data_IF_625167015474
#
_entry.id   IF_625167015474
#
_cell.length_a   1.000
_cell.length_b   1.000
_cell.length_c   1.000
_cell.angle_alpha   90.00
_cell.angle_beta   90.00
_cell.angle_gamma   90.00
#
_symmetry.space_group_name_H-M   'P 1'
#
loop_
_entity.id
_entity.type
_entity.pdbx_description
1 polymer ?
#
# COMPACT_ATOMS: atom_id res chain seq x y z
N UNK A 1 115.14 41.69 -59.06
CA UNK A 1 113.66 42.13 -59.24
C UNK A 1 113.13 42.34 -60.35
N UNK A 2 112.67 41.86 -61.47
CA UNK A 2 112.42 42.20 -62.59
C UNK A 2 110.87 42.61 -62.55
N UNK A 3 110.61 43.63 -63.71
CA UNK A 3 109.34 44.68 -62.94
C UNK A 3 108.03 43.72 -62.77
N UNK A 4 107.83 42.70 -63.62
CA UNK A 4 107.17 41.42 -63.97
C UNK A 4 107.14 40.68 -62.41
N UNK A 5 108.27 40.17 -61.92
CA UNK A 5 108.12 39.76 -60.31
C UNK A 5 107.24 40.63 -59.50
N UNK A 6 107.81 41.86 -59.16
CA UNK A 6 107.00 43.25 -58.22
C UNK A 6 105.39 42.98 -58.82
N UNK A 7 105.10 43.34 -60.17
CA UNK A 7 103.73 43.08 -60.17
C UNK A 7 102.99 41.75 -59.93
N UNK A 8 103.72 40.66 -60.18
CA UNK A 8 103.33 39.51 -59.73
C UNK A 8 102.95 39.06 -57.98
N UNK A 9 104.04 39.17 -57.60
CA UNK A 9 104.20 39.77 -55.94
C UNK A 9 103.01 41.00 -55.16
N UNK A 10 102.75 41.58 -55.83
CA UNK A 10 101.59 42.80 -55.31
C UNK A 10 100.20 42.35 -55.67
N UNK A 11 99.68 41.49 -56.89
CA UNK A 11 99.29 40.46 -57.44
C UNK A 11 98.92 39.42 -56.12
N UNK A 12 99.53 38.48 -55.76
CA UNK A 12 99.50 37.78 -54.77
C UNK A 12 99.35 37.84 -53.67
N UNK A 13 100.13 39.04 -53.13
CA UNK A 13 99.91 39.60 -51.88
C UNK A 13 98.21 39.87 -51.82
N UNK A 14 97.90 40.64 -52.87
CA UNK A 14 96.82 41.18 -52.56
C UNK A 14 95.00 40.20 -52.74
N UNK A 15 95.68 39.04 -53.60
CA UNK A 15 95.26 38.09 -53.52
C UNK A 15 94.68 37.25 -52.04
N UNK A 16 95.83 37.25 -51.79
CA UNK A 16 96.07 36.81 -49.88
C UNK A 16 95.15 37.51 -49.32
N UNK A 17 95.34 38.90 -49.00
CA UNK A 17 94.31 39.53 -48.11
C UNK A 17 93.06 39.34 -48.66
N UNK A 18 92.10 39.38 -49.53
CA UNK A 18 91.05 38.53 -50.15
C UNK A 18 90.27 37.61 -49.43
N UNK A 19 91.16 36.89 -50.05
CA UNK A 19 90.77 35.18 -49.28
C UNK A 19 90.91 35.18 -48.32
N UNK A 20 92.16 35.79 -47.28
CA UNK A 20 91.76 36.18 -45.52
C UNK A 20 90.84 36.82 -45.22
N UNK A 21 90.04 37.99 -45.60
CA UNK A 21 88.77 38.89 -45.71
C UNK A 21 88.13 37.66 -45.71
N UNK A 22 87.73 37.26 -47.04
CA UNK A 22 86.56 36.44 -47.14
C UNK A 22 86.58 35.12 -46.19
N UNK A 23 87.66 34.60 -45.97
CA UNK A 23 87.56 33.50 -45.17
C UNK A 23 87.48 33.72 -43.03
N UNK A 24 87.93 35.42 -43.14
CA UNK A 24 87.28 36.08 -42.04
C UNK A 24 85.70 36.44 -41.66
N UNK A 25 85.41 36.72 -42.64
CA UNK A 25 84.16 37.10 -43.13
C UNK A 25 83.31 35.65 -42.90
N UNK A 26 83.32 34.75 -43.79
CA UNK A 26 82.65 33.38 -43.70
C UNK A 26 82.73 32.81 -41.57
N UNK A 27 83.52 32.84 -41.28
CA UNK A 27 83.62 32.17 -40.03
C UNK A 27 82.98 33.50 -39.27
N UNK A 28 83.03 34.36 -39.38
CA UNK A 28 82.46 35.49 -38.23
C UNK A 28 80.77 35.12 -38.80
N UNK A 29 80.21 34.78 -40.09
CA UNK A 29 78.87 34.67 -40.30
C UNK A 29 78.94 33.30 -39.74
N UNK A 30 79.25 32.31 -39.90
CA UNK A 30 79.15 31.18 -39.49
C UNK A 30 79.05 31.45 -38.00
N UNK A 31 79.72 31.51 -37.60
CA UNK A 31 80.01 31.97 -36.18
C UNK A 31 78.54 32.73 -35.58
N UNK A 32 78.03 33.32 -36.42
CA UNK A 32 76.50 34.39 -36.16
C UNK A 32 75.26 33.10 -36.28
N UNK A 33 75.19 32.61 -37.03
CA UNK A 33 74.38 31.52 -37.96
C UNK A 33 74.75 30.07 -36.32
N UNK A 34 75.57 29.90 -35.88
CA UNK A 34 75.26 29.03 -34.80
C UNK A 34 75.00 29.49 -33.73
N UNK A 35 75.11 30.84 -33.18
CA UNK A 35 74.57 31.79 -32.18
C UNK A 35 73.24 32.08 -32.29
N UNK A 36 73.00 32.31 -33.40
CA UNK A 36 71.47 32.46 -34.04
C UNK A 36 70.85 31.31 -33.68
N UNK A 37 71.05 30.00 -34.11
CA UNK A 37 70.45 28.44 -34.44
C UNK A 37 70.60 28.22 -32.62
N UNK A 38 71.58 28.78 -31.83
CA UNK A 38 71.59 28.11 -30.60
C UNK A 38 70.62 29.08 -29.57
N UNK A 39 70.54 30.24 -30.08
CA UNK A 39 69.37 31.32 -29.47
C UNK A 39 68.03 30.82 -29.53
N UNK A 40 67.57 30.31 -31.33
CA UNK A 40 66.58 29.64 -31.44
C UNK A 40 65.89 28.34 -30.82
N UNK A 41 67.28 27.50 -30.29
CA UNK A 41 66.86 26.22 -30.09
C UNK A 41 66.62 26.46 -28.43
N UNK A 42 67.68 27.58 -27.96
CA UNK A 42 67.06 28.00 -26.29
C UNK A 42 66.03 28.26 -26.27
N UNK A 43 65.50 29.23 -27.44
CA UNK A 43 64.10 29.89 -27.05
C UNK A 43 62.97 28.84 -27.03
N UNK A 44 63.19 27.76 -28.00
CA UNK A 44 62.42 26.52 -28.69
C UNK A 44 62.43 25.64 -27.35
N UNK A 45 63.03 25.38 -26.45
CA UNK A 45 63.11 24.79 -25.23
C UNK A 45 62.83 25.28 -23.74
N UNK A 46 62.90 26.64 -23.71
CA UNK A 46 62.39 27.89 -23.04
C UNK A 46 60.87 27.61 -22.93
N UNK A 47 60.49 27.82 -24.25
CA UNK A 47 59.02 27.74 -24.85
C UNK A 47 58.03 26.67 -24.16
N UNK A 48 59.01 25.52 -24.79
CA UNK A 48 58.23 24.12 -24.62
C UNK A 48 58.29 23.86 -22.68
N UNK A 49 59.75 24.03 -22.10
CA UNK A 49 59.52 24.55 -20.49
C UNK A 49 58.46 25.34 -19.82
N UNK A 50 57.99 26.30 -20.10
CA UNK A 50 56.74 26.63 -19.75
C UNK A 50 55.84 26.47 -20.27
N UNK A 51 55.89 25.73 -20.90
CA UNK A 51 54.10 25.16 -21.77
C UNK A 51 54.09 23.67 -20.33
N UNK A 52 55.11 22.81 -20.67
CA UNK A 52 55.19 22.07 -19.10
C UNK A 52 54.90 22.48 -17.92
N UNK A 53 55.46 23.54 -17.66
CA UNK A 53 54.95 24.23 -16.27
C UNK A 53 53.43 24.20 -16.50
N UNK A 54 53.22 25.28 -17.17
CA UNK A 54 51.43 25.53 -16.98
C UNK A 54 50.88 24.52 -17.28
N UNK A 55 51.22 23.27 -17.97
CA UNK A 55 50.40 21.96 -18.18
C UNK A 55 50.74 21.50 -17.11
N UNK A 56 51.52 21.22 -15.88
CA UNK A 56 51.76 20.72 -14.53
C UNK A 56 51.09 21.53 -13.70
N UNK A 57 51.08 22.64 -13.75
CA UNK A 57 49.64 23.54 -12.91
C UNK A 57 48.45 23.59 -12.89
N UNK A 58 48.03 23.58 -14.55
CA UNK A 58 46.55 22.69 -14.94
C UNK A 58 46.67 21.66 -14.00
N UNK A 59 47.38 20.19 -14.31
CA UNK A 59 47.23 18.80 -13.79
C UNK A 59 47.31 19.07 -12.01
N UNK A 60 47.99 19.71 -11.35
CA UNK A 60 48.08 19.63 -9.70
C UNK A 60 46.60 20.31 -9.48
N UNK A 61 46.11 21.76 -10.16
CA UNK A 61 44.73 21.93 -10.16
C UNK A 61 43.83 21.22 -10.04
N UNK A 62 43.60 20.30 -11.02
CA UNK A 62 42.72 19.24 -11.44
C UNK A 62 42.92 18.20 -10.09
N UNK A 63 44.03 17.50 -10.08
CA UNK A 63 44.52 16.90 -8.97
C UNK A 63 43.89 17.29 -7.83
N UNK A 64 44.29 18.01 -7.02
CA UNK A 64 43.45 18.82 -6.00
C UNK A 64 41.57 18.61 -6.02
N UNK A 65 41.12 18.94 -6.98
CA UNK A 65 39.37 18.74 -6.69
C UNK A 65 39.57 17.39 -6.80
N UNK A 66 40.36 16.18 -7.70
CA UNK A 66 39.78 14.74 -7.24
C UNK A 66 40.37 14.41 -6.25
N UNK A 67 41.49 15.18 -5.47
CA UNK A 67 41.81 14.22 -3.69
C UNK A 67 40.52 15.20 -2.87
N UNK A 68 39.77 15.76 -3.08
CA UNK A 68 38.36 16.28 -2.34
C UNK A 68 37.34 15.52 -2.78
N UNK A 69 37.40 15.22 -3.82
CA UNK A 69 36.14 13.64 -4.47
C UNK A 69 36.50 12.51 -3.85
N UNK A 70 37.87 12.03 -3.83
CA UNK A 70 38.66 10.25 -3.31
C UNK A 70 38.06 10.33 -2.40
N UNK A 71 38.26 8.40 -1.95
CA UNK A 71 37.96 7.98 -0.73
C UNK A 71 39.53 8.33 -0.10
N UNK A 72 39.14 7.99 1.36
CA UNK A 72 40.34 7.82 1.91
C UNK A 72 41.30 6.96 1.03
N UNK A 73 43.03 7.44 1.45
CA UNK A 73 43.86 6.86 0.88
C UNK A 73 44.58 5.42 1.50
N UNK A 74 43.67 5.14 2.52
CA UNK A 74 43.51 3.75 3.63
C UNK A 74 42.60 2.82 2.88
N UNK A 75 43.21 1.69 1.87
CA UNK A 75 42.06 0.68 1.27
C UNK A 75 41.44 0.13 1.82
N UNK A 76 41.09 -0.28 3.36
CA UNK A 76 40.16 -1.14 4.24
C UNK A 76 39.17 -0.10 4.64
N UNK A 77 39.63 1.12 4.85
CA UNK A 77 38.80 2.81 5.14
C UNK A 77 37.96 2.56 3.59
N UNK A 78 38.52 3.04 2.87
CA UNK A 78 38.07 2.82 1.85
C UNK A 78 37.24 2.21 1.76
N UNK A 79 37.24 1.44 1.35
CA UNK A 79 35.93 0.69 1.08
C UNK A 79 34.99 -0.07 1.74
N UNK A 80 35.08 -0.08 3.22
CA UNK A 80 34.12 -0.14 4.25
C UNK A 80 33.24 1.37 3.88
N UNK A 81 34.12 2.62 4.07
CA UNK A 81 33.00 3.74 4.26
C UNK A 81 32.22 3.81 2.63
N UNK A 82 32.99 3.71 2.06
CA UNK A 82 31.99 3.27 -0.14
C UNK A 82 31.11 2.37 0.39
N UNK A 83 31.45 1.44 1.38
CA UNK A 83 30.25 0.36 1.41
C UNK A 83 29.32 0.88 2.22
N UNK A 84 29.31 1.44 3.15
CA UNK A 84 28.73 1.99 4.44
C UNK A 84 27.77 2.55 3.47
N UNK A 85 28.34 3.90 3.06
CA UNK A 85 27.64 4.81 1.83
C UNK A 85 26.57 3.90 1.23
N UNK A 86 26.76 3.38 0.38
CA UNK A 86 26.30 2.55 -0.73
C UNK A 86 25.39 1.85 0.05
N UNK A 87 25.13 1.12 0.96
CA UNK A 87 24.37 0.45 1.54
C UNK A 87 23.04 1.38 2.41
N UNK A 88 23.10 2.66 2.91
CA UNK A 88 22.61 3.70 2.74
C UNK A 88 21.93 4.56 1.76
N UNK A 89 22.28 4.13 0.59
CA UNK A 89 22.18 4.75 -0.80
C UNK A 89 20.79 3.99 -0.97
N UNK A 90 21.12 2.36 -1.12
CA UNK A 90 20.42 1.63 -1.50
C UNK A 90 19.09 1.57 -0.74
N UNK A 91 19.40 1.46 0.33
CA UNK A 91 18.14 1.34 1.50
C UNK A 91 17.06 2.31 1.13
N UNK A 92 17.58 3.87 1.17
CA UNK A 92 17.23 5.15 0.48
C UNK A 92 16.41 5.12 0.22
N UNK A 93 17.00 4.25 -1.08
CA UNK A 93 16.16 3.75 -2.87
C UNK A 93 15.03 2.49 -2.51
N UNK A 94 14.53 2.02 -1.44
CA UNK A 94 13.63 0.96 -0.87
C UNK A 94 13.67 -0.07 -1.94
N UNK A 95 15.39 -0.74 -1.56
CA UNK A 95 15.48 -1.70 -2.76
C UNK A 95 15.53 -2.76 -1.94
N UNK A 96 14.68 -4.28 -1.91
CA UNK A 96 14.27 -5.67 -1.11
C UNK A 96 15.85 -6.38 -1.67
N UNK A 97 16.06 -7.07 -0.50
CA UNK A 97 17.10 -8.06 -0.74
C UNK A 97 18.33 -7.82 -1.24
N UNK A 98 18.84 -6.53 -0.59
CA UNK A 98 19.50 -5.81 -1.42
C UNK A 98 21.11 -6.09 -0.80
N UNK A 99 21.90 -6.36 -1.19
CA UNK A 99 23.32 -7.02 -1.08
C UNK A 99 24.46 -5.46 -1.99
N UNK A 100 25.63 -5.56 -1.42
CA UNK A 100 26.63 -4.41 -1.38
C UNK A 100 27.22 -4.93 -1.50
N UNK A 101 28.37 -5.92 -2.26
CA UNK A 101 29.66 -6.76 -2.11
C UNK A 101 30.90 -5.92 -2.94
N UNK A 102 31.99 -6.10 -2.45
CA UNK A 102 32.80 -5.35 -3.02
C UNK A 102 33.32 -6.65 -4.15
N UNK A 103 33.84 -6.82 -5.05
CA UNK A 103 34.18 -7.07 -5.89
C UNK A 103 36.16 -7.16 -6.30
N UNK A 104 36.26 -6.60 -6.35
CA UNK A 104 37.69 -6.30 -6.83
C UNK A 104 38.72 -4.74 -5.97
N UNK A 105 39.69 -4.98 -5.89
CA UNK A 105 40.98 -3.73 -5.68
C UNK A 105 41.61 -4.37 -6.36
N UNK A 106 42.45 -2.81 -6.90
CA UNK A 106 43.00 -3.10 -7.71
C UNK A 106 44.13 -1.62 -7.90
N UNK A 107 44.98 -1.62 -7.60
CA UNK A 107 46.49 -0.02 -8.10
C UNK A 107 46.30 0.01 -9.60
N UNK A 108 46.61 1.02 -9.77
CA UNK A 108 46.47 1.71 -11.35
C UNK A 108 47.66 2.53 -10.97
N UNK A 109 48.83 2.02 -11.17
CA UNK A 109 49.96 2.72 -11.22
C UNK A 109 50.27 3.17 -9.88
N UNK A 110 51.24 4.19 -9.98
CA UNK A 110 51.56 5.19 -8.38
C UNK A 110 50.58 6.11 -8.06
N UNK A 111 49.01 6.15 -8.71
CA UNK A 111 48.41 7.43 -8.97
C UNK A 111 47.40 7.19 -8.09
N UNK A 112 46.47 5.60 -7.86
CA UNK A 112 45.53 5.64 -7.71
C UNK A 112 45.38 3.94 -7.23
N UNK A 113 44.21 3.41 -6.26
CA UNK A 113 43.78 2.07 -6.05
C UNK A 113 42.24 2.23 -6.52
N UNK A 114 41.61 1.44 -7.00
CA UNK A 114 40.41 1.30 -8.25
C UNK A 114 39.60 0.32 -7.18
N UNK A 115 38.68 0.14 -6.49
CA UNK A 115 38.02 -0.28 -5.90
C UNK A 115 36.56 -0.88 -6.67
N UNK A 116 35.96 -2.41 -6.89
CA UNK A 116 35.21 -2.37 -7.68
C UNK A 116 33.74 -2.82 -6.32
N UNK A 117 32.56 -2.91 -6.80
CA UNK A 117 31.48 -3.12 -5.83
C UNK A 117 30.27 -3.28 -6.91
N UNK A 118 29.60 -4.98 -6.83
CA UNK A 118 28.67 -5.23 -6.50
C UNK A 118 27.31 -4.98 -6.18
N UNK A 119 26.24 -4.17 -6.80
CA UNK A 119 24.86 -3.54 -5.89
C UNK A 119 23.90 -4.65 -6.46
N UNK A 120 23.01 -5.32 -5.96
CA UNK A 120 22.12 -6.12 -6.28
C UNK A 120 20.45 -6.28 -5.31
N UNK A 121 19.72 -6.20 -5.70
CA UNK A 121 18.14 -5.98 -4.89
C UNK A 121 17.74 -5.87 -6.35
N UNK A 122 16.09 -6.12 -5.49
CA UNK A 122 14.57 -5.94 -6.05
C UNK A 122 14.24 -4.44 -6.11
N UNK A 123 13.54 -3.24 -6.98
CA UNK A 123 12.97 -2.07 -6.82
C UNK A 123 11.80 -1.99 -7.79
N UNK A 124 11.20 -0.89 -7.31
CA UNK A 124 10.23 0.03 -8.61
C UNK A 124 11.56 0.41 -9.18
N UNK A 125 10.64 1.06 -10.35
CA UNK A 125 11.56 2.44 -11.39
C UNK A 125 11.71 3.40 -10.76
N UNK A 126 10.72 3.70 -10.17
CA UNK A 126 10.59 5.16 -9.06
C UNK A 126 11.65 4.96 -8.07
N UNK A 127 12.31 3.84 -7.08
CA UNK A 127 13.26 3.31 -6.38
C UNK A 127 14.59 3.04 -7.13
N UNK A 128 14.82 2.69 -8.27
CA UNK A 128 15.98 2.86 -9.70
C UNK A 128 16.36 4.41 -9.41
N UNK A 129 15.43 4.85 -10.03
CA UNK A 129 15.43 6.12 -10.61
C UNK A 129 16.04 7.28 -9.19
N UNK A 130 15.82 6.88 -7.97
CA UNK A 130 16.13 7.27 -6.45
C UNK A 130 17.44 6.87 -6.80
N UNK A 131 17.88 5.33 -6.75
CA UNK A 131 19.54 5.08 -6.28
C UNK A 131 20.03 5.80 -7.35
N UNK A 132 19.55 5.74 -8.61
CA UNK A 132 20.86 6.62 -9.95
C UNK A 132 20.67 7.94 -9.42
N UNK A 133 19.69 8.79 -9.05
CA UNK A 133 19.88 10.14 -8.48
C UNK A 133 20.99 10.40 -7.55
N UNK A 134 21.12 9.99 -6.51
CA UNK A 134 21.88 9.75 -5.18
C UNK A 134 22.82 9.61 -5.63
N UNK A 135 23.27 8.51 -6.50
CA UNK A 135 24.49 8.18 -6.94
C UNK A 135 24.99 8.94 -7.07
N UNK A 136 24.46 9.86 -8.42
CA UNK A 136 25.09 10.64 -9.28
C UNK A 136 25.13 12.20 -8.45
N UNK A 137 24.34 12.02 -7.75
CA UNK A 137 24.63 13.70 -7.26
C UNK A 137 25.32 13.32 -5.70
N UNK A 138 26.32 12.32 -5.45
CA UNK A 138 26.95 12.29 -4.59
C UNK A 138 28.40 12.40 -5.33
N UNK A 139 29.07 13.75 -4.85
CA UNK A 139 30.59 13.89 -5.98
C UNK A 139 31.69 12.98 -5.91
N UNK A 140 31.74 11.90 -5.43
CA UNK A 140 32.82 11.11 -5.24
C UNK A 140 33.54 10.98 -7.13
N UNK A 141 34.82 10.05 -7.10
CA UNK A 141 35.16 9.54 -7.64
C UNK A 141 34.73 8.19 -8.40
N UNK A 142 33.61 7.83 -8.65
CA UNK A 142 32.66 6.61 -8.69
C UNK A 142 32.15 6.55 -10.23
N UNK A 143 31.73 5.91 -10.32
CA UNK A 143 30.94 5.37 -11.74
C UNK A 143 30.48 4.04 -11.86
N UNK A 144 29.12 4.22 -12.34
CA UNK A 144 28.50 2.45 -13.08
C UNK A 144 29.36 2.22 -14.16
N UNK A 145 29.89 0.85 -14.29
CA UNK A 145 30.72 0.18 -14.96
C UNK A 145 29.35 -0.38 -15.93
N UNK A 146 28.24 -0.71 -15.18
CA UNK A 146 27.75 -1.39 -15.73
C UNK A 146 26.46 -1.43 -15.23
N UNK A 147 24.99 -1.78 -15.93
CA UNK A 147 23.98 -1.88 -15.09
C UNK A 147 22.83 -2.86 -16.15
N UNK A 148 22.30 -3.67 -15.51
CA UNK A 148 21.36 -4.72 -15.72
C UNK A 148 19.96 -4.49 -15.00
N UNK A 149 19.00 -4.00 -15.60
CA UNK A 149 17.33 -4.59 -14.55
C UNK A 149 16.84 -5.07 -15.29
N UNK A 150 15.68 -5.47 -15.12
CA UNK A 150 14.79 -5.92 -15.73
C UNK A 150 13.16 -6.61 -14.74
N UNK A 151 11.85 -6.73 -15.56
CA UNK A 151 10.72 -7.41 -14.53
C UNK A 151 11.20 -8.15 -14.13
N UNK A 152 10.55 -8.68 -12.59
CA UNK A 152 10.87 -9.71 -11.78
C UNK A 152 9.34 -10.42 -12.14
N UNK A 153 9.02 -11.43 -11.40
CA UNK A 153 7.76 -12.71 -11.77
C UNK A 153 6.89 -11.91 -10.57
N UNK A 154 7.28 -11.08 -9.72
CA UNK A 154 6.46 -10.23 -8.80
C UNK A 154 6.09 -8.56 -9.62
N UNK A 155 6.40 -8.28 -10.36
CA UNK A 155 6.35 -7.18 -11.15
C UNK A 155 7.41 -5.99 -10.59
N UNK A 156 8.33 -6.54 -10.03
CA UNK A 156 9.38 -5.26 -9.27
C UNK A 156 10.39 -5.51 -10.36
N UNK A 157 11.66 -4.18 -10.50
CA UNK A 157 12.60 -4.49 -11.60
C UNK A 157 13.61 -5.23 -10.94
N UNK A 158 14.21 -5.93 -10.93
CA UNK A 158 15.43 -7.13 -10.39
C UNK A 158 16.73 -5.95 -11.15
N UNK A 159 17.59 -5.50 -10.26
CA UNK A 159 18.60 -4.65 -10.61
C UNK A 159 20.10 -5.59 -10.10
N UNK A 160 20.77 -5.36 -10.97
CA UNK A 160 22.02 -5.77 -10.90
C UNK A 160 23.39 -4.57 -11.43
N UNK A 161 23.88 -4.00 -10.39
CA UNK A 161 24.78 -2.72 -10.58
C UNK A 161 26.12 -3.15 -10.80
N UNK A 162 27.27 -2.79 -11.43
CA UNK A 162 28.93 -3.00 -11.26
C UNK A 162 29.47 -1.51 -10.84
N UNK A 163 29.74 -1.04 -9.98
CA UNK A 163 30.43 0.35 -9.66
C UNK A 163 32.03 0.19 -9.45
N UNK A 164 32.69 1.06 -10.21
CA UNK A 164 34.03 1.57 -9.73
C UNK A 164 34.22 3.05 -8.88
N UNK A 165 34.78 2.85 -8.00
CA UNK A 165 35.53 3.90 -7.09
C UNK A 165 36.38 4.12 -6.73
N UNK A 166 37.07 5.49 -6.48
CA UNK A 166 38.61 5.71 -6.77
C UNK A 166 39.19 6.57 -5.33
N UNK A 167 40.57 5.51 -4.81
CA UNK A 167 41.22 6.22 -3.72
C UNK A 167 42.55 6.86 -4.54
N UNK A 168 42.93 8.00 -4.66
CA UNK A 168 43.90 8.52 -4.95
C UNK A 168 45.27 8.01 -3.52
N UNK A 169 46.42 8.02 -4.29
CA UNK A 169 47.26 7.91 -2.99
C UNK A 169 47.63 8.48 -2.17
N UNK A 170 47.86 9.58 -2.67
CA UNK A 170 48.07 11.24 -2.15
C UNK A 170 46.73 12.03 -1.34
N UNK A 171 45.52 10.76 -1.03
CA UNK A 171 44.11 11.56 -0.74
C UNK A 171 44.22 11.52 1.30
N UNK A 172 43.65 12.00 2.01
CA UNK A 172 43.96 12.29 3.27
C UNK A 172 43.51 10.78 3.77
N UNK A 173 43.88 10.33 4.62
CA UNK A 173 43.70 9.37 5.20
C UNK A 173 42.08 9.13 5.93
N UNK A 174 42.18 9.79 6.00
CA UNK A 174 40.59 9.86 6.72
C UNK A 174 39.31 11.15 6.22
N UNK A 175 39.75 11.09 4.81
CA UNK A 175 39.33 11.90 3.75
C UNK A 175 37.34 11.69 4.23
N UNK A 176 37.38 12.98 4.04
CA UNK A 176 35.81 12.94 4.68
C UNK A 176 34.63 12.40 3.13
N UNK A 177 33.38 12.00 3.48
CA UNK A 177 32.09 11.96 2.16
C UNK A 177 32.06 13.49 2.05
N UNK A 178 32.21 13.40 0.56
CA UNK A 178 32.17 14.75 -0.27
C UNK A 178 30.59 15.43 0.20
N UNK A 179 30.83 16.41 1.23
CA UNK A 179 29.47 17.48 1.35
C UNK A 179 28.81 18.32 0.07
N UNK A 180 29.38 18.48 -0.98
CA UNK A 180 29.02 18.98 -2.35
C UNK A 180 28.20 18.27 -3.27
N UNK A 181 27.31 18.53 -3.21
CA UNK A 181 26.18 17.89 -4.24
C UNK A 181 27.48 17.88 -5.62
N UNK A 182 27.26 17.23 -6.99
CA UNK A 182 27.97 16.96 -7.54
C UNK A 182 27.00 17.57 -9.36
N UNK A 183 27.91 18.16 -9.58
CA UNK A 183 27.17 19.23 -10.78
C UNK A 183 26.67 18.27 -12.31
N UNK A 184 27.12 17.28 -11.93
CA UNK A 184 26.55 15.93 -12.99
C UNK A 184 24.85 15.77 -12.72
N UNK A 185 24.16 16.24 -11.50
CA UNK A 185 23.02 16.05 -11.34
C UNK A 185 22.26 17.48 -11.15
N UNK A 186 21.77 17.81 -12.56
CA UNK A 186 21.29 19.64 -12.79
C UNK A 186 19.69 19.52 -12.47
N UNK A 187 18.41 18.28 -12.51
CA UNK A 187 17.97 18.33 -11.62
C UNK A 187 17.34 17.47 -10.19
N UNK A 188 16.56 18.48 -10.08
CA UNK A 188 16.03 17.62 -8.43
C UNK A 188 15.25 15.80 -8.71
N UNK A 189 15.44 15.47 -7.59
CA UNK A 189 14.78 13.85 -7.66
C UNK A 189 13.41 13.91 -8.37
N UNK A 190 12.94 15.01 -7.99
CA UNK A 190 11.31 14.71 -8.57
C UNK A 190 11.33 15.10 -10.15
N UNK A 191 11.77 16.25 -10.35
CA UNK A 191 11.88 16.49 -11.44
C UNK A 191 12.55 15.35 -12.72
N UNK A 192 12.98 14.61 -12.17
CA UNK A 192 14.29 13.43 -12.68
C UNK A 192 12.73 12.31 -12.72
N UNK A 193 11.97 12.10 -11.44
CA UNK A 193 11.05 11.18 -11.69
C UNK A 193 9.84 11.50 -12.62
N UNK A 194 9.39 12.57 -12.49
CA UNK A 194 8.21 12.91 -13.50
C UNK A 194 8.62 12.90 -14.82
N UNK A 195 9.89 12.93 -14.95
CA UNK A 195 10.48 12.69 -16.65
C UNK A 195 11.04 11.46 -16.78
N UNK A 196 11.47 10.81 -16.17
CA UNK A 196 11.54 9.36 -16.30
C UNK A 196 10.19 8.41 -16.25
N UNK A 197 9.17 8.67 -15.48
CA UNK A 197 8.07 7.66 -14.93
C UNK A 197 7.04 7.79 -15.59
N UNK A 198 6.46 9.26 -16.60
CA UNK A 198 5.79 9.54 -16.97
C UNK A 198 6.11 9.02 -18.57
N UNK A 199 7.08 8.30 -18.58
CA UNK A 199 7.28 7.66 -19.89
C UNK A 199 6.82 6.40 -19.96
N UNK A 200 6.60 5.77 -19.02
CA UNK A 200 5.78 4.50 -18.63
C UNK A 200 6.29 3.61 -19.53
N UNK A 201 7.55 3.21 -19.10
CA UNK A 201 8.19 2.33 -20.23
C UNK A 201 7.81 0.88 -20.23
N UNK A 202 7.67 0.08 -18.74
CA UNK A 202 7.02 -1.15 -18.52
C UNK A 202 5.73 -1.75 -18.39
N UNK A 203 4.89 -0.74 -18.65
CA UNK A 203 3.35 -0.85 -18.65
C UNK A 203 2.49 -0.46 -19.65
N UNK A 204 1.38 -0.98 -19.61
CA UNK A 204 0.39 -0.21 -20.90
C UNK A 204 0.18 0.83 -20.52
N UNK A 205 -0.67 1.93 -21.46
CA UNK A 205 -1.11 3.27 -21.02
C UNK A 205 -1.96 3.71 -20.20
N UNK A 206 -1.61 4.32 -18.68
CA UNK A 206 -2.05 4.64 -17.35
C UNK A 206 -3.75 4.83 -18.25
N UNK A 207 -5.01 4.20 -17.40
CA UNK A 207 -5.81 4.56 -17.21
C UNK A 207 -6.64 5.21 -16.30
N UNK A 208 -7.46 6.81 -16.59
CA UNK A 208 -8.35 7.20 -15.62
C UNK A 208 -8.91 6.20 -14.55
N UNK A 209 -8.77 6.76 -13.37
CA UNK A 209 -9.84 6.30 -12.42
C UNK A 209 -11.33 6.36 -12.62
N UNK A 210 -12.33 5.31 -12.04
CA UNK A 210 -13.55 5.47 -12.92
C UNK A 210 -14.32 5.06 -11.37
N UNK A 211 -15.75 6.52 -11.29
CA UNK A 211 -16.12 6.69 -10.12
C UNK A 211 -17.93 5.46 -10.52
N UNK A 212 -18.18 4.69 -9.48
CA UNK A 212 -18.71 3.96 -9.30
C UNK A 212 -20.13 4.44 -8.33
N UNK A 213 -19.93 5.37 -8.11
CA UNK A 213 -20.57 5.96 -6.86
C UNK A 213 -22.14 6.49 -7.29
N UNK A 214 -23.00 6.68 -6.21
CA UNK A 214 -24.03 7.88 -6.68
C UNK A 214 -23.77 9.08 -7.14
N UNK A 215 -23.92 9.88 -8.08
CA UNK A 215 -24.41 10.96 -8.45
C UNK A 215 -24.41 12.20 -7.50
N UNK A 216 -25.40 11.50 -6.21
CA UNK A 216 -25.75 11.83 -5.34
C UNK A 216 -25.65 11.21 -3.90
N UNK A 217 -25.14 12.64 -2.70
CA UNK A 217 -24.82 12.10 -1.63
C UNK A 217 -26.00 12.24 -1.10
N UNK A 218 -26.59 11.59 0.05
CA UNK A 218 -27.61 11.85 1.05
C UNK A 218 -26.93 12.21 2.66
N UNK A 219 -27.73 13.79 3.03
CA UNK A 219 -26.95 13.97 4.33
C UNK A 219 -28.49 14.13 5.35
N UNK A 220 -28.85 13.19 6.27
CA UNK A 220 -29.88 12.81 6.80
C UNK A 220 -29.90 14.04 7.89
N UNK A 221 -30.94 15.29 8.37
CA UNK A 221 -30.87 16.03 9.19
C UNK A 221 -30.99 15.41 10.50
N UNK A 222 -30.58 15.86 11.48
CA UNK A 222 -30.15 15.56 12.97
C UNK A 222 -29.14 14.02 13.06
N UNK A 223 -28.62 13.50 11.94
CA UNK A 223 -28.26 12.44 12.20
C UNK A 223 -26.74 12.68 11.27
N UNK A 224 -25.48 12.17 12.00
CA UNK A 224 -24.57 12.24 11.83
C UNK A 224 -24.36 10.76 10.19
N UNK A 225 -23.81 11.43 8.94
CA UNK A 225 -23.88 10.52 8.17
C UNK A 225 -22.45 10.50 7.16
N UNK A 226 -22.09 9.32 6.98
CA UNK A 226 -20.34 9.07 6.43
C UNK A 226 -20.85 8.41 4.92
N UNK A 227 -20.11 9.18 4.21
CA UNK A 227 -20.98 8.59 3.05
C UNK A 227 -19.06 8.52 2.39
N UNK A 228 -18.71 6.97 2.02
CA UNK A 228 -17.24 6.68 1.06
C UNK A 228 -17.49 6.80 -0.39
N UNK A 229 -16.65 7.76 -1.14
CA UNK A 229 -15.94 7.67 -2.33
C UNK A 229 -16.20 6.49 -3.03
N UNK A 230 -16.98 5.69 -4.04
CA UNK A 230 -17.05 4.25 -4.59
C UNK A 230 -16.30 5.02 -6.26
N UNK A 231 -14.88 4.25 -5.49
CA UNK A 231 -13.71 4.79 -6.92
C UNK A 231 -13.15 3.51 -7.29
N UNK A 232 -13.05 2.93 -8.81
CA UNK A 232 -11.85 1.59 -9.08
C UNK A 232 -11.11 2.65 -10.38
N UNK A 233 -9.84 1.93 -9.97
CA UNK A 233 -8.89 1.88 -10.99
C UNK A 233 -8.40 0.92 -11.76
N UNK A 234 -8.78 0.84 -12.89
CA UNK A 234 -8.34 -0.31 -14.01
C UNK A 234 -7.10 -0.66 -13.68
N UNK A 235 -5.86 -0.46 -12.95
CA UNK A 235 -4.45 -0.82 -12.75
C UNK A 235 -4.23 -1.17 -11.22
N UNK A 236 -5.38 -1.12 -10.55
CA UNK A 236 -5.80 -1.29 -9.10
C UNK A 236 -5.03 -0.34 -8.29
N UNK A 237 -4.19 0.53 -9.11
CA UNK A 237 -3.26 1.94 -8.03
C UNK A 237 -4.61 2.53 -6.98
N UNK A 238 -4.05 2.87 -6.37
CA UNK A 238 -4.44 4.14 -4.99
C UNK A 238 -5.03 5.54 -5.42
N UNK A 239 -6.17 5.81 -5.56
CA UNK A 239 -6.31 6.80 -5.66
C UNK A 239 -6.57 7.98 -4.69
N UNK A 240 -6.00 9.11 -4.46
CA UNK A 240 -6.03 10.48 -3.99
C UNK A 240 -7.16 11.35 -4.34
N UNK A 241 -7.70 12.12 -3.02
CA UNK A 241 -8.69 13.07 -3.47
C UNK A 241 -8.25 14.24 -3.60
N UNK A 242 -9.01 15.08 -3.85
CA UNK A 242 -9.44 16.45 -3.67
C UNK A 242 -10.55 16.97 -3.63
N UNK A 243 -11.19 18.23 -2.89
CA UNK A 243 -12.13 18.79 -2.78
C UNK A 243 -11.92 20.06 -3.32
N UNK A 244 -12.56 20.58 -4.69
CA UNK A 244 -12.58 22.32 -4.98
C UNK A 244 -13.88 22.78 -4.44
N UNK A 245 -13.23 23.74 -3.51
CA UNK A 245 -14.22 24.65 -2.94
C UNK A 245 -14.66 24.41 -1.53
N UNK A 246 -15.17 25.00 -0.61
CA UNK A 246 -15.66 25.11 1.02
C UNK A 246 -16.72 23.94 1.36
N UNK A 247 -16.59 23.77 2.22
CA UNK A 247 -17.86 22.94 2.61
C UNK A 247 -18.52 24.01 3.72
N UNK A 248 -19.84 23.58 4.05
CA UNK A 248 -20.70 24.27 4.93
C UNK A 248 -20.09 23.81 6.44
N UNK A 249 -20.04 24.55 7.22
CA UNK A 249 -20.09 23.87 8.16
C UNK A 249 -20.36 22.80 9.24
N UNK A 250 -21.72 22.13 8.77
CA UNK A 250 -22.06 20.96 8.76
C UNK A 250 -21.67 19.67 8.12
N UNK A 251 -20.60 19.92 7.17
CA UNK A 251 -19.88 18.97 6.19
C UNK A 251 -18.64 19.35 6.52
N UNK A 252 -17.33 17.67 6.17
CA UNK A 252 -16.36 17.12 6.06
C UNK A 252 -16.04 16.53 5.19
N UNK A 253 -14.99 16.81 4.58
CA UNK A 253 -14.27 15.85 3.37
C UNK A 253 -12.96 15.41 3.90
N UNK A 254 -13.06 13.96 4.00
CA UNK A 254 -11.80 13.35 4.15
C UNK A 254 -10.91 12.98 2.90
N UNK A 255 -9.89 13.58 2.42
CA UNK A 255 -8.92 13.58 1.43
C UNK A 255 -7.91 12.20 1.84
N UNK A 256 -8.30 11.79 2.62
CA UNK A 256 -7.02 10.07 2.34
C UNK A 256 -7.88 8.98 2.26
N UNK A 257 -9.22 9.19 2.23
CA UNK A 257 -10.47 8.31 2.18
C UNK A 257 -11.19 8.06 1.54
N UNK A 258 -11.43 9.45 0.73
CA UNK A 258 -12.63 9.72 0.13
C UNK A 258 -13.99 10.06 1.02
N UNK A 259 -13.67 10.32 1.98
CA UNK A 259 -15.30 9.83 2.84
C UNK A 259 -15.53 11.09 3.32
N UNK A 260 -17.15 11.82 3.27
CA UNK A 260 -17.37 12.47 2.86
C UNK A 260 -18.21 12.26 4.77
N UNK A 261 -18.49 13.25 6.00
CA UNK A 261 -19.16 13.03 7.03
C UNK A 261 -19.92 14.32 6.72
N UNK A 262 -21.56 14.14 7.14
CA UNK A 262 -22.45 15.01 7.16
C UNK A 262 -23.03 14.69 8.55
N UNK A 263 -22.96 15.66 8.72
CA UNK A 263 -24.08 16.31 10.07
C UNK A 263 -24.84 17.72 10.29
N UNK A 264 -25.64 17.78 9.22
CA UNK A 264 -26.79 19.25 9.22
C UNK A 264 -27.34 18.85 10.64
N UNK A 265 -28.08 20.34 10.59
CA UNK A 265 -28.91 20.58 12.18
C UNK A 265 -30.24 19.53 11.61
N UNK A 266 -31.07 19.23 12.93
CA UNK A 266 -32.22 18.81 12.72
C UNK A 266 -32.79 20.43 12.49
N UNK A 267 -34.09 20.37 11.30
CA UNK A 267 -34.71 21.22 12.20
C UNK A 267 -35.54 21.83 12.85
N UNK A 268 -35.68 22.91 13.04
CA UNK A 268 -36.24 23.40 14.58
C UNK A 268 -37.52 23.12 14.63
N UNK A 269 -38.41 21.95 15.56
CA UNK A 269 -39.24 21.22 15.97
C UNK A 269 -40.28 22.44 16.53
N UNK A 270 -40.90 23.35 14.98
CA UNK A 270 -42.10 23.84 15.85
C UNK A 270 -41.94 25.45 16.36
N UNK A 271 -41.08 26.40 16.29
CA UNK A 271 -41.17 27.61 17.28
C UNK A 271 -40.75 29.01 16.32
N UNK A 272 -41.62 29.91 16.09
CA UNK A 272 -41.53 31.14 15.66
C UNK A 272 -40.60 31.98 14.56
N UNK A 273 -41.49 31.92 13.30
CA UNK A 273 -40.61 33.27 12.74
C UNK A 273 -40.01 33.91 13.55
N UNK A 274 -38.87 33.75 13.35
CA UNK A 274 -37.35 34.96 13.58
C UNK A 274 -36.41 35.43 12.31
N UNK A 275 -37.48 36.33 11.63
CA UNK A 275 -36.51 36.97 11.19
C UNK A 275 -35.19 37.62 11.39
N UNK A 276 -34.64 36.99 10.96
CA UNK A 276 -33.34 37.79 10.09
C UNK A 276 -32.41 36.96 9.59
N UNK A 277 -32.31 37.35 8.06
CA UNK A 277 -30.74 37.06 7.84
C UNK A 277 -30.13 35.54 7.68
N UNK A 278 -30.78 34.47 6.38
CA UNK A 278 -29.59 33.69 5.97
C UNK A 278 -30.10 32.34 6.45
N UNK A 279 -31.80 32.61 6.64
CA UNK A 279 -31.70 30.57 7.05
C UNK A 279 -31.83 30.02 5.50
N UNK A 280 -30.76 29.41 5.08
CA UNK A 280 -30.56 28.47 3.56
C UNK A 280 -31.61 27.58 3.58
N UNK A 281 -32.93 28.01 3.11
CA UNK A 281 -33.90 27.35 2.60
C UNK A 281 -33.69 27.09 1.22
N UNK A 282 -32.81 25.41 1.06
CA UNK A 282 -32.05 25.07 0.23
C UNK A 282 -32.88 23.66 0.04
N UNK A 283 -34.15 23.44 -0.48
CA UNK A 283 -34.17 21.77 -0.95
C UNK A 283 -33.56 21.64 -2.51
N UNK A 284 -32.58 22.89 -2.68
CA UNK A 284 -31.55 22.77 -3.73
C UNK A 284 -30.48 22.00 -3.64
N UNK A 285 -30.05 21.11 -3.99
CA UNK A 285 -28.97 19.83 -3.65
C UNK A 285 -28.05 21.09 -3.97
N UNK A 286 -26.43 20.78 -2.52
CA UNK A 286 -25.21 21.38 -2.78
C UNK A 286 -24.54 20.95 -3.74
N UNK A 287 -23.64 21.02 -4.72
CA UNK A 287 -22.57 21.26 -5.86
C UNK A 287 -21.45 20.62 -4.85
N UNK A 288 -20.83 19.49 -4.92
CA UNK A 288 -19.51 19.71 -4.80
C UNK A 288 -18.65 18.98 -5.67
N UNK A 289 -17.18 19.36 -6.34
CA UNK A 289 -16.48 19.12 -7.22
C UNK A 289 -15.64 18.33 -6.32
N UNK A 290 -15.16 17.13 -7.05
CA UNK A 290 -13.99 15.85 -6.53
C UNK A 290 -13.67 15.58 -7.57
N UNK A 291 -11.97 16.16 -6.79
CA UNK A 291 -10.96 15.70 -8.35
C UNK A 291 -10.62 14.15 -7.70
N UNK A 292 -9.99 13.16 -8.23
CA UNK A 292 -9.77 11.85 -7.99
C UNK A 292 -8.76 11.39 -9.00
N UNK A 293 -7.23 11.42 -8.29
CA UNK A 293 -6.31 11.32 -9.01
C UNK A 293 -5.76 9.93 -8.87
N UNK A 294 -5.33 8.99 -9.91
CA UNK A 294 -4.18 7.92 -9.10
C UNK A 294 -2.93 8.16 -9.31
N UNK A 295 -2.31 7.05 -8.64
CA UNK A 295 -1.08 6.87 -8.40
C UNK A 295 -0.18 6.24 -9.72
N UNK A 296 -0.91 6.12 -10.74
CA UNK A 296 -0.35 5.37 -12.01
C UNK A 296 0.38 6.60 -12.99
N UNK A 297 1.03 5.90 -13.38
CA UNK A 297 2.26 6.88 -14.58
C UNK A 297 1.67 6.98 -16.39
N UNK A 298 1.77 7.62 -16.62
CA UNK A 298 1.61 9.42 -16.23
C UNK A 298 0.47 9.46 -15.38
N UNK A 299 0.40 10.38 -14.11
CA UNK A 299 -0.95 10.73 -13.43
C UNK A 299 -2.04 10.62 -13.87
N UNK A 300 -3.35 10.18 -13.94
CA UNK A 300 -4.45 10.21 -14.27
C UNK A 300 -5.92 11.15 -13.46
N UNK A 301 -6.53 11.58 -14.15
CA UNK A 301 -7.37 12.39 -13.00
C UNK A 301 -8.54 12.12 -13.76
N UNK A 302 -10.00 12.10 -12.85
CA UNK A 302 -11.36 12.53 -13.31
C UNK A 302 -11.67 13.76 -12.31
N UNK A 303 -12.69 14.46 -12.69
CA UNK A 303 -13.89 15.14 -11.92
C UNK A 303 -14.87 15.25 -11.94
N UNK A 304 -15.79 15.06 -10.74
CA UNK A 304 -16.83 14.29 -10.47
C UNK A 304 -17.99 15.63 -9.69
N UNK A 305 -19.03 15.92 -10.58
CA UNK A 305 -19.74 16.87 -9.73
C UNK A 305 -20.37 16.07 -8.62
N UNK A 306 -20.68 16.34 -7.85
CA UNK A 306 -21.90 15.02 -6.66
C UNK A 306 -23.00 16.17 -6.27
N UNK A 307 -24.20 15.93 -5.86
CA UNK A 307 -25.31 16.48 -5.73
C UNK A 307 -25.29 16.24 -4.50
N UNK A 308 -25.26 17.49 -2.69
CA UNK A 308 -25.54 16.77 -1.79
C UNK A 308 -27.37 17.25 -1.40
N UNK A 309 -27.85 16.25 -0.86
CA UNK A 309 -29.50 16.40 -0.47
C UNK A 309 -29.84 15.87 0.86
N UNK A 310 -30.41 16.73 1.26
CA UNK A 310 -30.57 17.27 2.60
C UNK A 310 -32.38 16.00 2.78
N UNK A 311 -32.34 14.82 3.46
CA UNK A 311 -33.22 14.49 3.63
C UNK A 311 -33.65 14.08 5.22
N UNK A 312 -35.16 14.26 5.18
CA UNK A 312 -35.59 14.18 6.60
C UNK A 312 -35.27 12.96 7.75
N UNK A 313 -35.34 12.35 8.38
CA UNK A 313 -35.17 11.22 9.44
C UNK A 313 -36.53 10.45 8.89
N UNK A 314 -35.89 8.90 8.93
CA UNK A 314 -37.45 8.24 8.83
C UNK A 314 -38.08 8.61 10.15
N UNK A 315 -39.62 8.07 9.83
CA UNK A 315 -40.30 8.66 10.62
C UNK A 315 -40.13 7.19 12.12
N UNK A 316 -40.16 7.80 13.22
CA UNK A 316 -39.98 6.85 14.63
C UNK A 316 -40.48 5.41 14.01
N UNK A 317 -40.53 4.19 13.88
CA UNK A 317 -40.78 3.31 14.23
C UNK A 317 -42.04 2.91 15.56
N UNK A 318 -43.16 2.83 14.77
CA UNK A 318 -44.22 2.47 15.88
C UNK A 318 -43.53 1.60 16.87
N UNK A 319 -43.92 1.81 18.28
CA UNK A 319 -43.67 0.49 19.20
C UNK A 319 -44.55 -0.75 19.04
N UNK A 320 -43.29 -1.82 18.75
CA UNK A 320 -44.21 -2.83 18.62
C UNK A 320 -45.57 -2.99 19.59
N UNK A 321 -46.78 -3.60 19.31
CA UNK A 321 -47.79 -4.30 19.99
C UNK A 321 -46.75 -5.18 21.56
N UNK A 322 -47.09 -4.59 22.49
CA UNK A 322 -46.92 -5.16 23.91
C UNK A 322 -47.54 -7.05 23.74
N UNK A 323 -46.74 -8.36 24.42
CA UNK A 323 -46.98 -9.36 23.57
C UNK A 323 -48.37 -9.38 24.82
N UNK A 324 -49.52 -10.36 24.17
CA UNK A 324 -50.45 -10.60 24.94
C UNK A 324 -50.19 -10.89 26.07
N UNK A 325 -50.66 -10.32 27.52
CA UNK A 325 -50.43 -11.00 28.52
C UNK A 325 -51.38 -11.95 28.84
N UNK A 326 -50.15 -13.47 29.82
CA UNK A 326 -50.84 -14.99 29.38
C UNK A 326 -52.04 -15.17 30.38
N UNK A 327 -52.96 -15.67 29.68
CA UNK A 327 -54.33 -16.19 30.67
C UNK A 327 -54.25 -17.03 32.11
N UNK A 328 -54.13 -17.05 32.94
CA UNK A 328 -54.22 -18.01 34.22
C UNK A 328 -54.85 -18.62 33.84
N UNK A 329 -56.14 -18.41 33.83
CA UNK A 329 -57.51 -19.67 33.25
C UNK A 329 -56.56 -20.84 32.95
N UNK A 330 -56.07 -20.81 31.79
CA UNK A 330 -55.71 -21.71 31.02
C UNK A 330 -54.29 -22.68 31.73
N UNK A 331 -54.00 -22.00 32.79
CA UNK A 331 -52.96 -23.32 33.64
C UNK A 331 -53.63 -23.28 35.24
N UNK A 332 -55.19 -23.44 35.30
CA UNK A 332 -55.36 -23.34 36.57
C UNK A 332 -56.38 -24.86 36.53
N UNK A 333 -56.29 -25.77 37.67
CA UNK A 333 -56.37 -27.07 37.41
C UNK A 333 -57.32 -27.13 38.99
N UNK A 334 -58.35 -27.82 38.85
CA UNK A 334 -59.02 -28.31 40.41
C UNK A 334 -57.96 -29.95 40.77
N UNK A 335 -57.32 -29.51 41.77
CA UNK A 335 -56.58 -30.76 42.14
C UNK A 335 -56.94 -31.12 43.64
N UNK A 336 -57.96 -30.62 44.49
CA UNK A 336 -58.21 -31.39 45.08
C UNK A 336 -59.97 -31.40 45.37
N UNK A 337 -60.78 -32.16 45.90
CA UNK A 337 -61.90 -31.77 46.39
C UNK A 337 -62.01 -32.01 47.62
N UNK A 338 -62.19 -31.75 48.77
CA UNK A 338 -61.61 -31.65 50.76
C UNK A 338 -63.35 -31.71 51.39
N UNK A 339 -63.20 -32.84 52.08
CA UNK A 339 -64.27 -32.52 53.25
C UNK A 339 -63.82 -32.18 54.55
N UNK A 340 -64.30 -31.13 54.39
CA UNK A 340 -63.77 -30.21 56.16
C UNK A 340 -65.03 -30.73 56.88
N UNK A 341 -65.67 -30.35 58.34
CA UNK A 341 -66.02 -30.36 59.54
C UNK A 341 -67.54 -30.66 59.29
N UNK A 342 -68.09 -29.49 58.19
CA UNK A 342 -69.54 -28.71 58.18
C UNK A 342 -69.51 -29.09 56.16
N UNK A 343 -68.74 -29.11 55.67
CA UNK A 343 -68.63 -28.50 53.93
C UNK A 343 -67.51 -28.58 53.31
N UNK A 344 -67.72 -29.21 52.11
CA UNK A 344 -66.82 -29.56 51.10
C UNK A 344 -66.20 -28.16 50.38
N UNK A 345 -65.34 -28.01 50.43
CA UNK A 345 -63.81 -27.36 49.83
C UNK A 345 -63.45 -27.42 48.32
N UNK A 346 -63.37 -27.02 47.41
CA UNK A 346 -62.75 -26.92 45.96
C UNK A 346 -61.05 -26.18 46.13
N UNK A 347 -60.04 -26.86 45.76
CA UNK A 347 -58.96 -26.30 45.76
C UNK A 347 -58.38 -26.24 44.61
N UNK A 348 -58.36 -25.16 44.25
CA UNK A 348 -57.73 -24.76 42.76
C UNK A 348 -56.19 -24.45 42.60
N UNK A 349 -55.28 -24.97 41.86
CA UNK A 349 -54.13 -24.18 41.82
C UNK A 349 -54.12 -23.41 40.30
N UNK A 350 -53.54 -22.76 40.89
CA UNK A 350 -53.83 -21.43 39.88
C UNK A 350 -51.38 -21.38 39.28
N UNK A 351 -50.97 -22.49 38.79
CA UNK A 351 -49.54 -22.95 38.52
C UNK A 351 -49.20 -21.62 37.89
N UNK A 352 -49.53 -20.97 37.51
CA UNK A 352 -48.44 -19.11 36.37
C UNK A 352 -48.30 -18.70 37.71
N UNK A 353 -49.04 -18.81 39.12
CA UNK A 353 -49.25 -17.91 40.13
C UNK A 353 -48.48 -18.19 41.68
N UNK A 354 -48.23 -19.75 41.08
CA UNK A 354 -48.04 -20.75 42.09
C UNK A 354 -49.13 -21.20 43.63
N UNK A 355 -50.42 -20.26 43.25
CA UNK A 355 -51.33 -19.91 44.45
C UNK A 355 -51.80 -20.98 44.23
N UNK A 356 -52.78 -21.71 45.86
CA UNK A 356 -53.88 -22.39 45.65
C UNK A 356 -55.16 -22.05 46.43
N UNK A 357 -56.24 -21.47 45.32
CA UNK A 357 -57.12 -21.09 46.01
C UNK A 357 -58.10 -22.19 46.52
N UNK A 358 -58.54 -22.00 47.56
CA UNK A 358 -59.63 -22.66 48.69
C UNK A 358 -61.01 -22.23 48.54
N UNK A 359 -62.22 -22.36 47.05
CA UNK A 359 -63.16 -22.02 47.59
C UNK A 359 -64.07 -23.17 48.07
N UNK A 360 -65.22 -22.72 48.70
CA UNK A 360 -66.38 -23.16 49.62
C UNK A 360 -67.64 -22.33 48.92
N UNK A 361 -68.95 -23.10 48.97
CA UNK A 361 -69.89 -22.82 48.45
C UNK A 361 -70.32 -21.56 48.39
N UNK A 362 -70.47 -20.56 47.46
CA UNK A 362 -70.99 -19.25 47.66
C UNK A 362 -69.62 -18.53 47.40
N UNK A 363 -68.50 -18.90 47.07
CA UNK A 363 -67.15 -17.74 47.31
C UNK A 363 -67.06 -17.41 45.28
N UNK A 364 -67.07 -16.41 45.53
CA UNK A 364 -65.96 -15.83 44.44
C UNK A 364 -64.54 -15.74 43.65
N UNK A 365 -64.55 -15.97 42.51
CA UNK A 365 -63.34 -15.90 41.93
C UNK A 365 -62.78 -15.36 41.07
N UNK A 366 -61.97 -14.92 40.60
CA UNK A 366 -61.24 -14.06 39.38
C UNK A 366 -59.34 -14.94 39.17
N UNK A 367 -60.13 -15.53 37.77
CA UNK A 367 -58.78 -16.03 37.37
C UNK A 367 -58.04 -15.75 36.35
N UNK A 368 -57.28 -15.16 35.34
CA UNK A 368 -57.11 -14.77 34.46
C UNK A 368 -58.36 -14.13 33.93
N UNK A 369 -59.18 -14.86 32.54
CA UNK A 369 -59.76 -13.81 31.95
C UNK A 369 -61.34 -14.24 32.22
N UNK A 370 -61.32 -15.16 33.63
CA UNK A 370 -62.64 -15.89 33.95
C UNK A 370 -63.08 -15.41 35.25
N UNK A 371 -64.27 -14.82 35.62
CA UNK A 371 -65.12 -14.96 36.98
C UNK A 371 -66.35 -14.84 37.02
N UNK A 372 -65.90 -15.97 38.22
CA UNK A 372 -67.54 -16.94 38.52
C UNK A 372 -67.80 -16.81 40.04
N UNK A 373 -68.38 -17.80 40.80
CA UNK A 373 -68.78 -18.26 42.06
C UNK A 373 -69.06 -19.66 41.97
N UNK A 374 -68.43 -20.64 43.30
CA UNK A 374 -69.12 -21.87 43.06
C UNK A 374 -70.39 -21.96 44.02
N UNK A 375 -70.81 -22.48 42.95
CA UNK A 375 -72.71 -22.91 43.37
C UNK A 375 -73.00 -24.22 43.99
N UNK A 376 -71.94 -25.04 43.85
CA UNK A 376 -71.86 -26.56 45.09
C UNK A 376 -70.53 -27.40 44.86
N UNK A 377 -70.18 -27.64 45.98
CA UNK A 377 -68.55 -28.57 46.19
C UNK A 377 -69.26 -30.29 46.72
N UNK A 378 -69.25 -31.48 45.23
CA UNK A 378 -69.14 -32.66 46.10
C UNK A 378 -68.06 -33.63 46.52
N UNK A 379 -68.05 -34.62 46.76
CA UNK A 379 -67.15 -35.58 46.93
C UNK A 379 -66.40 -35.90 45.06
N UNK A 380 -67.27 -35.40 43.98
CA UNK A 380 -66.90 -35.76 43.05
C UNK A 380 -66.86 -34.98 41.64
N UNK A 381 -66.71 -33.94 42.05
CA UNK A 381 -67.43 -32.40 40.93
C UNK A 381 -67.24 -31.21 42.11
N UNK A 382 -67.12 -30.15 41.56
CA UNK A 382 -67.46 -29.02 41.53
C UNK A 382 -68.37 -28.36 40.53
N UNK A 383 -69.48 -27.26 40.97
CA UNK A 383 -70.22 -26.84 40.24
C UNK A 383 -69.89 -25.51 40.17
N UNK A 384 -69.33 -24.75 38.92
CA UNK A 384 -68.97 -23.52 39.16
C UNK A 384 -69.92 -22.68 38.12
N UNK A 385 -70.09 -21.47 38.76
CA UNK A 385 -71.18 -20.17 37.91
C UNK A 385 -70.14 -19.34 37.09
N UNK A 386 -70.01 -19.35 35.72
CA UNK A 386 -69.16 -18.66 35.22
C UNK A 386 -69.90 -17.75 34.14
N UNK A 387 -69.97 -16.70 34.20
CA UNK A 387 -71.30 -15.90 33.18
C UNK A 387 -72.65 -16.42 33.27
N UNK A 388 -73.48 -16.90 34.55
CA UNK A 388 -74.50 -17.17 34.24
C UNK A 388 -74.73 -18.70 33.99
N UNK A 389 -73.70 -19.23 33.93
CA UNK A 389 -73.59 -20.78 33.04
C UNK A 389 -72.92 -21.58 34.34
N UNK A 390 -73.54 -22.73 34.56
CA UNK A 390 -72.52 -23.88 35.57
C UNK A 390 -71.97 -24.74 34.67
N UNK A 391 -70.89 -24.79 35.10
CA UNK A 391 -69.60 -25.86 35.04
C UNK A 391 -69.53 -26.94 35.49
N UNK A 392 -69.72 -27.83 34.98
CA UNK A 392 -68.55 -28.81 36.05
C UNK A 392 -67.44 -29.46 35.74
N UNK A 393 -66.60 -29.10 37.12
CA UNK A 393 -65.20 -29.58 37.05
C UNK A 393 -65.06 -30.76 37.65
N UNK A 394 -63.72 -31.68 36.98
CA UNK A 394 -63.43 -33.14 38.37
C UNK A 394 -62.34 -32.82 38.67
N UNK A 395 -61.63 -33.35 39.58
CA UNK A 395 -60.62 -33.35 40.13
C UNK A 395 -59.31 -34.01 39.32
N UNK A 396 -58.58 -32.85 38.69
CA UNK A 396 -57.49 -32.65 37.44
C UNK A 396 -57.93 -32.45 35.88
N UNK A 397 -59.06 -32.11 36.28
CA UNK A 397 -59.87 -30.94 35.28
C UNK A 397 -59.09 -29.60 35.44
N UNK A 398 -59.05 -29.14 34.51
CA UNK A 398 -58.72 -27.62 33.87
C UNK A 398 -60.21 -26.28 33.77
N UNK A 399 -59.59 -25.77 34.61
CA UNK A 399 -60.66 -24.79 34.33
C UNK A 399 -61.14 -24.44 33.25
N UNK A 400 -60.14 -23.84 32.37
CA UNK A 400 -60.49 -23.17 30.82
C UNK A 400 -61.22 -24.23 29.72
N UNK A 401 -60.56 -25.78 30.52
CA UNK A 401 -61.65 -26.71 29.57
C UNK A 401 -62.88 -27.29 29.50
N UNK A 402 -63.01 -27.38 30.89
CA UNK A 402 -64.41 -27.02 31.53
C UNK A 402 -65.99 -26.04 30.47
N UNK A 403 -65.54 -24.65 30.84
CA UNK A 403 -66.07 -23.57 29.92
C UNK A 403 -65.79 -23.74 28.65
N UNK A 404 -65.05 -24.15 27.66
CA UNK A 404 -64.95 -24.78 26.45
C UNK A 404 -66.05 -25.90 25.64
N UNK A 405 -66.28 -26.90 26.93
CA UNK A 405 -67.00 -28.42 26.56
C UNK A 405 -68.77 -27.84 26.80
N UNK A 406 -69.17 -26.69 27.00
CA UNK A 406 -70.29 -26.72 26.66
C UNK A 406 -70.52 -25.32 25.77
N UNK A 407 -69.64 -24.67 24.85
CA UNK A 407 -69.66 -23.68 23.43
C UNK A 407 -69.89 -24.68 22.37
N UNK A 408 -71.40 -24.90 22.07
CA UNK A 408 -71.67 -25.57 20.74
C UNK A 408 -70.78 -25.25 19.64
N UNK A 409 -69.77 -26.18 19.18
CA UNK A 409 -69.20 -26.30 17.82
C UNK A 409 -70.05 -26.39 16.51
N UNK A 410 -69.55 -25.14 16.02
CA UNK A 410 -70.26 -25.22 14.61
C UNK A 410 -70.04 -26.43 13.74
N UNK A 411 -70.85 -26.98 12.94
CA UNK A 411 -70.33 -28.28 12.10
C UNK A 411 -69.61 -27.58 10.79
N UNK A 412 -68.13 -28.60 10.85
CA UNK A 412 -67.83 -28.69 9.40
C UNK A 412 -68.16 -29.17 8.27
N UNK A 413 -69.33 -28.66 7.19
CA UNK A 413 -69.64 -29.88 6.47
C UNK A 413 -69.11 -30.97 5.38
N UNK A 414 -69.45 -32.15 5.44
CA UNK A 414 -68.93 -33.12 4.62
C UNK A 414 -68.83 -32.80 3.35
N UNK A 415 -67.72 -33.41 2.67
CA UNK A 415 -67.57 -34.30 1.21
C UNK A 415 -66.81 -35.50 1.40
N UNK A 416 -67.79 -36.43 1.20
CA UNK A 416 -67.74 -38.10 1.04
C UNK A 416 -66.52 -38.93 0.01
N UNK A 417 -66.22 -39.71 0.20
CA UNK A 417 -65.13 -40.38 0.00
C UNK A 417 -64.90 -41.41 -1.75
N UNK A 418 -64.23 -41.51 -1.99
CA UNK A 418 -63.37 -42.59 -2.32
C UNK A 418 -62.20 -43.49 -2.32
N UNK A 419 -62.03 -44.30 -1.80
CA UNK A 419 -61.43 -45.59 -2.14
C UNK A 419 -60.20 -45.46 -2.78
N UNK A 420 -59.30 -46.45 -2.54
CA UNK A 420 -59.01 -47.71 -0.95
C UNK A 420 -57.29 -47.66 -1.47
N UNK A 421 -57.09 -48.39 -0.27
CA UNK A 421 -56.07 -50.10 -0.06
C UNK A 421 -54.64 -49.66 0.05
N UNK A 422 -54.50 -49.61 1.60
CA UNK A 422 -53.51 -50.66 2.66
C UNK A 422 -52.89 -51.19 1.64
N UNK A 423 -51.63 -51.70 2.33
CA UNK A 423 -50.72 -51.88 3.67
C UNK A 423 -49.58 -51.38 4.07
N UNK A 424 -49.47 -51.14 5.06
CA UNK A 424 -48.66 -51.50 6.00
C UNK A 424 -47.45 -52.28 6.22
N UNK A 425 -46.42 -52.11 6.85
CA UNK A 425 -45.85 -51.56 7.96
C UNK A 425 -44.48 -51.65 8.31
N UNK A 426 -43.67 -50.66 9.43
CA UNK A 426 -43.11 -51.45 10.86
C UNK A 426 -41.95 -51.97 10.09
N UNK A 427 -40.13 -51.12 10.63
CA UNK A 427 -40.19 -50.69 11.83
C UNK A 427 -38.24 -50.73 11.56
N UNK A 428 -37.79 -50.18 12.50
CA UNK A 428 -36.31 -50.71 12.98
C UNK A 428 -35.01 -49.19 12.21
N UNK A 429 -35.14 -48.36 13.13
CA UNK A 429 -33.94 -48.03 12.98
C UNK A 429 -32.62 -48.71 13.79
N UNK A 430 -31.04 -48.62 14.68
CA UNK A 430 -30.20 -47.49 14.09
C UNK A 430 -29.04 -47.99 13.96
N UNK A 431 -28.19 -47.01 13.54
CA UNK A 431 -26.95 -46.07 13.43
C UNK A 431 -25.85 -46.87 12.37
N UNK A 432 -24.44 -46.44 12.08
CA UNK A 432 -23.30 -45.49 12.74
C UNK A 432 -22.47 -44.99 12.15
N UNK A 433 -22.19 -43.71 12.22
CA UNK A 433 -20.89 -43.19 11.46
C UNK A 433 -19.08 -43.71 12.35
N UNK A 434 -18.64 -44.00 11.41
CA UNK A 434 -18.11 -42.40 11.15
C UNK A 434 -16.97 -42.85 10.32
N UNK A 435 -16.50 -41.76 9.36
CA UNK A 435 -15.46 -41.00 8.32
C UNK A 435 -14.39 -42.19 7.53
N UNK A 436 -14.05 -40.57 7.03
CA UNK A 436 -12.43 -39.93 6.34
C UNK A 436 -11.93 -40.36 4.75
N UNK A 437 -12.31 -39.10 4.35
CA UNK A 437 -10.85 -38.75 3.53
C UNK A 437 -10.66 -39.53 2.13
N UNK A 438 -10.05 -38.50 1.39
CA UNK A 438 -10.20 -38.62 -0.09
C UNK A 438 -9.29 -39.92 -0.93
N UNK A 439 -9.31 -40.66 -2.01
CA UNK A 439 -8.60 -41.01 -2.80
C UNK A 439 -7.68 -40.10 -3.80
N UNK A 440 -5.98 -40.52 -3.88
CA UNK A 440 -5.45 -40.38 -4.39
C UNK A 440 -5.46 -41.27 -5.41
N UNK A 441 -5.20 -41.40 -6.99
CA UNK A 441 -4.62 -42.55 -7.38
C UNK A 441 -3.64 -41.63 -8.72
N UNK A 442 -2.37 -42.17 -8.65
CA UNK A 442 -1.55 -42.02 -9.38
C UNK A 442 -1.45 -43.23 -10.79
N UNK A 443 -0.45 -43.25 -11.75
CA UNK A 443 -0.09 -44.03 -12.43
C UNK A 443 -0.27 -43.96 -14.24
N UNK A 444 0.83 -44.23 -14.89
CA UNK A 444 2.41 -43.95 -14.90
C UNK A 444 3.15 -43.30 -16.19
N UNK A 445 4.11 -42.99 -15.97
CA UNK A 445 5.60 -43.56 -17.04
C UNK A 445 5.55 -43.58 -18.51
N UNK A 446 6.77 -42.86 -19.15
CA UNK A 446 7.46 -43.51 -20.03
C UNK A 446 8.75 -42.35 -19.66
N UNK A 447 10.11 -43.50 -19.92
CA UNK A 447 11.53 -43.01 -20.08
C UNK A 447 12.09 -42.64 -21.46
N UNK A 448 12.87 -42.10 -21.97
CA UNK A 448 13.85 -42.43 -21.55
C UNK A 448 15.98 -41.85 -22.45
N UNK A 449 16.71 -42.32 -21.56
CA UNK A 449 18.06 -41.47 -22.00
C UNK A 449 18.69 -40.29 -22.42
N UNK A 450 19.72 -39.71 -22.26
CA UNK A 450 21.09 -40.49 -21.91
C UNK A 450 22.19 -39.61 -20.93
N UNK A 451 23.05 -40.49 -20.42
CA UNK A 451 24.19 -39.59 -20.07
C UNK A 451 25.35 -39.87 -20.47
N UNK A 452 26.41 -38.95 -20.62
CA UNK A 452 27.34 -39.97 -20.91
C UNK A 452 28.56 -38.08 -20.79
N UNK A 453 29.73 -39.21 -20.15
CA UNK A 453 30.82 -38.56 -20.28
C UNK A 453 31.63 -37.04 -19.26
N UNK A 454 32.10 -37.36 -18.23
CA UNK A 454 33.08 -36.86 -17.49
C UNK A 454 34.38 -36.60 -18.51
N UNK A 455 35.14 -35.53 -18.12
CA UNK A 455 36.65 -35.39 -18.70
C UNK A 455 37.38 -34.17 -18.05
N UNK A 456 38.04 -34.23 -17.01
CA UNK A 456 39.37 -33.58 -16.62
C UNK A 456 40.56 -33.42 -17.55
N UNK A 457 41.06 -32.21 -17.99
CA UNK A 457 42.61 -32.44 -17.95
C UNK A 457 43.13 -31.52 -17.02
N UNK A 458 44.10 -32.79 -15.96
CA UNK A 458 45.64 -32.77 -15.53
C UNK A 458 46.34 -31.35 -16.25
N UNK A 459 47.16 -30.17 -15.82
CA UNK A 459 47.84 -29.79 -16.48
C UNK A 459 49.31 -30.48 -16.34
N UNK A 460 50.17 -30.71 -17.76
CA UNK A 460 51.03 -30.86 -17.96
C UNK A 460 52.77 -29.81 -16.92
N UNK A 461 53.19 -30.58 -16.91
CA UNK A 461 54.74 -30.05 -16.71
C UNK A 461 55.51 -29.83 -18.01
N UNK A 462 56.52 -28.24 -18.08
CA UNK A 462 57.57 -28.38 -18.56
C UNK A 462 58.43 -27.31 -17.75
N UNK A 463 59.44 -28.37 -17.38
CA UNK A 463 60.29 -27.68 -17.81
C UNK A 463 61.71 -27.51 -18.28
N UNK A 464 61.72 -25.81 -19.06
CA UNK A 464 63.54 -25.65 -19.11
C UNK A 464 63.12 -23.79 -18.99
#
# INVERSE_FOLDING_TARGET
>A
MTQRERFLAMAVGGLFVVIAFQWGFNRYRDAIKFRDNRLAGLQNEANTLNEKLLAGAYADRQMGEYMVRSLPSNPERAQSIYQSWLLGTVRGAGLRDAGVDPVSDAPVGDLYYRYGFRVSGKTTLNGLVGLLHDFYARDYLHRIRELNFGPSRTGDLNVEMTIDAISLNNAAIDAKIPERESWRVAKSLDETRQTILNRNFFQPPNQPPVYAGDATLVAVKGEKTDVRLKVDDPEGTDVTYELEGELPEWASFKADSGTFTFNPPADPEDGEDSGDGSSASSDEPLEVVVRMTDTGYPRRQIEKTLAVKLENPPPPKEPDPLPPKFDDATQTYLTALVQGRDDWTAWMNVRTRGETLKLQVGDSFEIGSMKGSVKSVSARVVLLEIDGKEYELRPSGKLSEAVALESPEQPKETEAPTDGGAPEAADETPAEAPASAPEQSETPSEQTEEADSSEEPTPQSQLD
#
